data_IF_881060349571
#
_entry.id   IF_881060349571
#
_cell.length_a   1.000
_cell.length_b   1.000
_cell.length_c   1.000
_cell.angle_alpha   90.00
_cell.angle_beta   90.00
_cell.angle_gamma   90.00
#
_symmetry.space_group_name_H-M   'P 1'
#
loop_
_entity.id
_entity.type
_entity.pdbx_description
1 polymer ?
#
# COMPACT_ATOMS: atom_id res chain seq x y z
N UNK A 1 -34.82 -9.65 4.54
CA UNK A 1 -34.00 -10.74 4.45
C UNK A 1 -32.70 -10.14 3.29
N UNK A 2 -32.87 -10.78 1.70
CA UNK A 2 -32.40 -10.53 1.03
C UNK A 2 -31.17 -9.17 1.19
N UNK A 3 -31.80 -7.93 1.36
CA UNK A 3 -31.14 -6.95 1.57
C UNK A 3 -30.25 -6.34 2.15
N UNK A 4 -30.36 -7.54 3.68
CA UNK A 4 -29.47 -7.63 4.71
C UNK A 4 -28.18 -8.08 3.82
N UNK A 5 -27.93 -9.45 3.06
CA UNK A 5 -27.29 -9.72 2.73
C UNK A 5 -26.42 -8.79 1.75
N UNK A 6 -27.12 -8.31 0.79
CA UNK A 6 -26.74 -6.87 -0.23
C UNK A 6 -25.54 -6.17 1.20
N UNK A 7 -26.37 -5.26 1.72
CA UNK A 7 -25.59 -4.92 2.78
C UNK A 7 -24.52 -5.58 3.64
N UNK A 8 -24.71 -6.80 3.83
CA UNK A 8 -23.53 -7.50 4.67
C UNK A 8 -22.35 -7.27 3.45
N UNK A 9 -22.74 -7.40 2.44
CA UNK A 9 -21.62 -7.61 1.58
C UNK A 9 -21.01 -6.45 1.31
N UNK A 10 -21.32 -4.97 0.85
CA UNK A 10 -20.99 -3.94 1.03
C UNK A 10 -19.85 -3.54 2.24
N UNK A 11 -20.39 -3.87 3.50
CA UNK A 11 -19.84 -3.60 4.51
C UNK A 11 -18.53 -4.13 4.65
N UNK A 12 -18.43 -5.38 3.95
CA UNK A 12 -17.56 -6.16 4.30
C UNK A 12 -16.29 -5.52 2.95
N UNK A 13 -16.52 -5.20 2.10
CA UNK A 13 -15.95 -4.60 1.38
C UNK A 13 -15.20 -3.43 1.44
N UNK A 14 -16.04 -2.67 2.22
CA UNK A 14 -15.74 -0.90 2.82
C UNK A 14 -14.65 -1.71 3.12
N UNK A 15 -14.92 -2.63 4.89
CA UNK A 15 -13.78 -2.79 5.41
C UNK A 15 -12.55 -2.61 4.67
N UNK A 16 -12.42 -3.29 3.76
CA UNK A 16 -10.64 -3.86 3.05
C UNK A 16 -10.70 -2.29 2.90
N UNK A 17 -11.01 -1.48 2.51
CA UNK A 17 -10.44 -0.29 2.30
C UNK A 17 -9.76 0.46 3.49
N UNK A 18 -8.91 0.86 2.94
CA UNK A 18 -7.85 1.26 4.57
C UNK A 18 -8.61 2.77 4.46
N UNK A 19 -8.87 3.40 5.76
CA UNK A 19 -9.16 5.18 5.02
C UNK A 19 -8.12 5.70 4.61
N UNK A 20 -6.90 5.10 4.66
CA UNK A 20 -5.72 5.88 4.27
C UNK A 20 -6.12 5.75 2.55
N UNK A 21 -6.20 4.98 1.93
CA UNK A 21 -6.54 5.21 0.50
C UNK A 21 -6.50 6.47 -0.59
N UNK A 22 -7.41 7.36 0.78
CA UNK A 22 -7.25 8.79 -0.04
C UNK A 22 -6.50 9.17 -0.47
N UNK A 23 -5.05 8.85 0.48
CA UNK A 23 -4.12 10.19 0.57
C UNK A 23 -2.93 9.09 -0.21
N UNK A 24 -2.56 7.71 -0.44
CA UNK A 24 -1.69 7.12 -1.04
C UNK A 24 -1.19 7.51 -2.00
N UNK A 25 -2.65 8.10 -2.89
CA UNK A 25 -1.69 8.53 -4.06
C UNK A 25 -0.64 10.21 -4.13
N UNK A 26 -1.09 10.39 -2.99
CA UNK A 26 -0.26 11.47 -2.98
C UNK A 26 1.67 11.41 -2.16
N UNK A 27 1.56 10.10 -1.61
CA UNK A 27 2.59 9.43 -0.84
C UNK A 27 3.75 8.88 -2.22
N UNK A 28 3.02 8.24 -3.13
CA UNK A 28 3.61 7.58 -3.64
C UNK A 28 5.19 8.11 -4.50
N UNK A 29 6.13 7.06 -4.41
CA UNK A 29 7.75 7.92 -4.60
C UNK A 29 7.52 6.93 -6.64
N UNK A 30 8.87 7.85 -6.56
CA UNK A 30 9.28 7.40 -7.75
C UNK A 30 10.01 6.70 -8.21
N UNK A 31 9.77 5.75 -8.03
CA UNK A 31 10.46 4.33 -8.57
C UNK A 31 9.97 3.62 -9.53
N UNK A 32 8.89 2.25 -9.95
CA UNK A 32 8.67 1.55 -11.04
C UNK A 32 7.60 2.57 -11.36
N UNK A 33 7.40 2.81 -12.47
CA UNK A 33 6.73 3.99 -13.43
C UNK A 33 4.88 3.05 -13.28
N UNK A 34 5.27 1.81 -13.78
CA UNK A 34 3.78 0.99 -14.06
C UNK A 34 3.26 1.08 -12.63
N UNK A 35 3.87 0.55 -11.24
CA UNK A 35 3.12 0.52 -10.15
C UNK A 35 3.14 2.00 -9.81
N UNK A 36 3.75 2.93 -10.13
CA UNK A 36 3.07 4.18 -9.35
C UNK A 36 1.93 4.57 -10.25
N UNK A 37 1.72 4.38 -11.34
CA UNK A 37 0.48 5.17 -11.90
C UNK A 37 -0.37 3.76 -11.61
N UNK A 38 -0.59 2.99 -10.68
CA UNK A 38 -1.51 2.03 -10.78
C UNK A 38 -2.00 1.76 -8.98
N UNK A 39 -1.34 2.92 -8.72
CA UNK A 39 -1.55 3.03 -6.91
C UNK A 39 -1.68 4.84 -7.38
N UNK A 40 -1.65 5.33 -7.95
CA UNK A 40 -2.44 6.86 -8.53
C UNK A 40 -4.00 6.89 -8.67
N UNK A 41 -3.72 5.44 -9.88
CA UNK A 41 -5.73 4.70 -9.70
C UNK A 41 -5.67 4.05 -8.96
N UNK A 42 -5.65 3.88 -7.86
CA UNK A 42 -6.33 3.15 -6.92
C UNK A 42 -6.46 1.65 -6.97
N UNK A 43 -5.47 1.37 -8.10
CA UNK A 43 -5.48 0.03 -8.19
C UNK A 43 -4.33 -1.33 -7.49
N UNK A 44 -4.62 -0.82 -6.26
CA UNK A 44 -3.80 -1.07 -5.40
C UNK A 44 -3.55 -2.67 -4.96
N UNK A 45 -4.33 -3.45 -5.11
CA UNK A 45 -3.93 -5.20 -5.52
C UNK A 45 -3.72 -5.28 -6.94
N UNK A 46 -3.60 -4.74 -7.94
CA UNK A 46 -2.95 -4.61 -9.21
C UNK A 46 -1.32 -4.67 -8.96
N UNK A 47 -1.18 -3.10 -8.20
CA UNK A 47 -0.19 -3.03 -7.54
C UNK A 47 1.04 -3.63 -6.58
N UNK A 48 -0.11 -4.20 -5.81
CA UNK A 48 0.91 -5.62 -5.01
C UNK A 48 1.36 -6.50 -6.19
N UNK A 49 0.17 -7.48 -6.88
CA UNK A 49 0.69 -8.26 -7.98
C UNK A 49 1.65 -7.70 -8.57
N UNK A 50 2.10 -6.83 -9.03
CA UNK A 50 3.00 -6.17 -10.05
C UNK A 50 4.12 -6.47 -9.48
N UNK A 51 4.26 -5.59 -8.60
CA UNK A 51 5.24 -5.31 -7.32
C UNK A 51 5.93 -6.58 -7.43
N UNK A 52 5.05 -7.66 -6.58
CA UNK A 52 5.55 -8.58 -6.08
C UNK A 52 6.29 -9.80 -6.79
N UNK A 53 5.92 -9.15 -8.36
CA UNK A 53 6.07 -10.01 -9.27
C UNK A 53 7.53 -9.97 -10.23
N UNK A 54 8.20 -8.50 -9.71
CA UNK A 54 9.53 -8.05 -10.20
C UNK A 54 10.40 -8.50 -9.33
N UNK A 55 11.50 -9.42 -10.39
CA UNK A 55 12.66 -9.91 -9.44
C UNK A 55 13.60 -9.11 -8.89
N UNK A 56 13.44 -7.48 -9.06
CA UNK A 56 14.07 -7.30 -7.78
C UNK A 56 13.85 -5.40 -7.35
N UNK A 57 13.19 -4.95 -6.37
CA UNK A 57 12.90 -3.81 -5.91
C UNK A 57 13.89 -2.86 -5.49
N UNK A 58 13.89 -1.79 -5.75
CA UNK A 58 14.40 -0.71 -5.05
C UNK A 58 13.46 -0.25 -3.67
N UNK A 59 14.51 1.04 -3.56
CA UNK A 59 13.90 1.02 -1.84
C UNK A 59 12.32 1.69 -1.90
N UNK A 60 12.15 2.34 -3.31
CA UNK A 60 11.21 3.30 -3.38
C UNK A 60 10.17 2.38 -3.92
N UNK A 61 11.20 1.40 -4.48
CA UNK A 61 9.22 -0.19 -4.65
C UNK A 61 9.41 -0.83 -4.04
N UNK A 62 9.71 -0.89 -2.82
CA UNK A 62 9.47 -2.04 -1.17
C UNK A 62 8.68 -0.78 -1.11
N UNK A 63 8.75 0.58 -0.74
CA UNK A 63 8.49 1.34 -0.60
C UNK A 63 6.47 1.70 -0.87
N UNK A 64 6.50 1.83 -2.57
CA UNK A 64 4.93 2.00 -3.06
C UNK A 64 4.74 0.24 -2.76
N UNK A 65 4.97 -0.37 -2.79
CA UNK A 65 4.19 -2.05 -2.35
C UNK A 65 3.79 -1.80 -1.00
N UNK A 66 4.66 -1.20 0.07
CA UNK A 66 3.95 -0.84 1.46
C UNK A 66 3.09 0.26 1.19
N UNK A 67 2.36 1.49 0.70
CA UNK A 67 1.55 1.76 0.19
C UNK A 67 0.27 1.81 -0.08
N UNK A 68 0.69 0.24 -0.97
CA UNK A 68 0.19 -0.50 -1.77
C UNK A 68 -0.87 -1.55 -0.35
N UNK A 69 -0.42 -2.10 0.03
CA UNK A 69 -0.56 -2.51 0.95
C UNK A 69 -1.59 -1.88 2.22
N UNK A 70 -0.88 -0.90 2.57
CA UNK A 70 -1.61 -0.05 3.33
C UNK A 70 -3.09 0.42 3.00
N UNK A 71 -3.08 1.16 1.63
CA UNK A 71 -4.44 1.32 1.21
C UNK A 71 -5.33 0.49 1.26
N UNK A 72 -5.04 -1.28 0.93
CA UNK A 72 -5.93 -2.00 0.76
C UNK A 72 -6.02 -2.92 2.48
N UNK A 73 -5.61 -2.43 3.27
CA UNK A 73 -6.18 -2.20 4.45
C UNK A 73 -4.95 -3.29 5.56
N UNK A 74 -4.23 -4.26 4.44
CA UNK A 74 -3.19 -5.36 5.01
C UNK A 74 -2.00 -4.52 5.85
N UNK A 75 -1.67 -4.19 7.25
CA UNK A 75 -1.37 -3.33 8.11
C UNK A 75 0.10 -4.05 7.71
N UNK A 76 0.23 -5.39 8.42
CA UNK A 76 1.21 -5.53 9.02
C UNK A 76 2.75 -6.30 7.56
N UNK A 77 1.65 -6.21 6.70
CA UNK A 77 2.64 -6.32 5.06
C UNK A 77 3.16 -5.10 4.69
N UNK A 78 2.38 -3.96 5.06
CA UNK A 78 2.74 -3.05 4.66
C UNK A 78 3.91 -2.42 5.31
N UNK A 79 3.96 -2.88 6.84
CA UNK A 79 4.89 -2.55 7.33
C UNK A 79 6.25 -3.17 7.33
N UNK A 80 6.10 -4.07 7.13
CA UNK A 80 7.03 -5.16 6.39
C UNK A 80 7.91 -4.64 5.25
N UNK A 81 7.05 -4.13 4.45
CA UNK A 81 7.85 -3.79 2.91
C UNK A 81 8.45 -2.36 3.39
N UNK A 82 7.78 -1.49 4.56
CA UNK A 82 8.64 -0.18 4.39
C UNK A 82 9.93 -0.24 5.26
N UNK A 83 9.53 -1.01 6.03
CA UNK A 83 10.91 -1.40 6.73
C UNK A 83 12.28 -2.13 5.96
N UNK A 84 11.72 -2.73 4.49
CA UNK A 84 12.91 -2.87 3.92
C UNK A 84 13.19 -1.87 3.30
N UNK A 85 12.16 -0.96 2.72
CA UNK A 85 12.60 0.47 2.09
C UNK A 85 13.50 1.16 3.41
N UNK A 86 13.19 1.29 4.78
CA UNK A 86 13.64 1.76 5.44
C UNK A 86 15.11 1.61 5.62
N UNK A 87 15.75 0.13 5.43
CA UNK A 87 16.90 -0.49 5.56
C UNK A 87 17.59 0.10 3.98
N UNK A 88 17.08 0.09 3.24
CA UNK A 88 17.86 0.28 2.08
C UNK A 88 18.22 2.35 2.15
N UNK A 89 17.53 2.59 2.50
CA UNK A 89 17.49 4.47 2.77
C UNK A 89 17.34 4.97 4.48
N UNK A 90 18.07 4.51 4.96
CA UNK A 90 18.22 4.66 6.34
C UNK A 90 17.35 5.72 6.87
N UNK A 91 18.42 6.89 6.23
CA UNK A 91 17.91 8.92 6.49
C UNK A 91 16.16 9.00 5.61
N UNK A 92 15.79 8.17 4.71
CA UNK A 92 14.22 8.78 4.14
C UNK A 92 13.34 9.19 4.83
N UNK A 93 12.85 10.38 5.50
CA UNK A 93 11.55 10.70 6.21
C UNK A 93 10.67 10.37 5.63
N UNK A 94 10.18 10.11 4.36
CA UNK A 94 9.07 9.42 3.90
C UNK A 94 9.10 7.81 4.55
N UNK A 95 9.82 7.14 4.35
CA UNK A 95 9.96 5.83 4.97
C UNK A 95 10.19 5.70 6.63
N UNK A 96 10.41 6.35 7.02
CA UNK A 96 10.53 6.70 8.48
C UNK A 96 9.49 6.77 9.21
N UNK A 97 8.36 7.67 8.56
CA UNK A 97 6.99 8.33 8.65
C UNK A 97 6.02 7.39 8.17
N UNK A 98 6.53 6.31 7.24
CA UNK A 98 5.42 5.35 6.81
C UNK A 98 5.81 3.90 7.80
N UNK A 99 7.04 3.51 8.19
CA UNK A 99 7.05 2.31 9.60
C UNK A 99 6.45 3.04 10.73
N UNK A 100 6.62 4.69 10.89
CA UNK A 100 5.60 4.95 12.55
C UNK A 100 4.25 4.79 12.30
N UNK A 101 3.99 4.85 11.38
CA UNK A 101 2.19 5.09 10.83
C UNK A 101 2.05 3.61 11.14
N UNK A 102 2.71 2.97 10.39
CA UNK A 102 1.76 1.46 10.12
C UNK A 102 2.34 0.74 11.71
N UNK A 103 3.27 0.96 12.48
CA UNK A 103 4.09 0.36 13.80
C UNK A 103 2.85 0.03 14.45
N UNK A 104 1.76 0.28 14.63
CA UNK A 104 0.56 0.39 15.48
C UNK A 104 -0.59 -0.22 14.73
#
# INVERSE_FOLDING_TARGET
MKIKLGRQVAQTYVKQISPFHETADLLVQDGNTVAATLIRGNAYQEAVAYLQGLEERNAKDEYNLGLAFEASGEIPQARNHYELALKRETSNPDFKDAVKRTRD
#
